data_IF_626722012820
#
_entry.id   IF_626722012820
#
_cell.length_a   1.000
_cell.length_b   1.000
_cell.length_c   1.000
_cell.angle_alpha   90.00
_cell.angle_beta   90.00
_cell.angle_gamma   90.00
#
_symmetry.space_group_name_H-M   'P 1'
#
loop_
_entity.id
_entity.type
_entity.pdbx_description
1 polymer ?
#
# COMPACT_ATOMS: atom_id res chain seq x y z
N UNK A 1 8.56 -12.82 12.51
CA UNK A 1 7.01 -12.95 11.94
C UNK A 1 6.88 -11.89 11.25
N UNK A 2 7.08 -10.57 12.34
CA UNK A 2 6.33 -9.25 11.56
C UNK A 2 7.05 -9.23 10.26
N UNK A 3 8.03 -8.94 10.25
CA UNK A 3 8.95 -9.28 8.75
C UNK A 3 8.70 -10.02 7.47
N UNK A 4 8.28 -10.98 7.92
CA UNK A 4 7.72 -12.06 7.00
C UNK A 4 6.27 -11.65 6.72
N UNK A 5 5.58 -11.49 7.64
CA UNK A 5 4.02 -10.51 6.99
C UNK A 5 4.14 -9.37 6.57
N UNK A 6 5.22 -8.55 6.76
CA UNK A 6 5.58 -7.67 5.59
C UNK A 6 5.92 -8.00 3.94
N UNK A 7 6.60 -8.85 4.09
CA UNK A 7 7.29 -9.43 2.40
C UNK A 7 5.84 -10.32 2.02
N UNK A 8 4.99 -10.83 2.50
CA UNK A 8 3.90 -11.90 2.02
C UNK A 8 3.05 -10.28 1.66
N UNK A 9 2.69 -9.68 2.19
CA UNK A 9 1.76 -8.26 1.51
C UNK A 9 2.00 -7.76 0.62
N UNK A 10 3.57 -7.53 0.71
CA UNK A 10 3.84 -7.14 -0.53
C UNK A 10 3.80 -7.98 -1.68
N UNK A 11 4.40 -9.14 -1.38
CA UNK A 11 4.17 -10.03 -3.06
C UNK A 11 2.68 -10.39 -3.03
N UNK A 12 1.86 -10.18 -2.55
CA UNK A 12 0.52 -10.46 -2.81
C UNK A 12 -0.39 -8.99 -3.07
N UNK A 13 0.77 -7.99 -2.86
CA UNK A 13 0.51 -6.56 -3.85
C UNK A 13 1.01 -6.55 -4.82
N UNK A 14 1.99 -6.98 -5.24
CA UNK A 14 2.75 -7.09 -6.25
C UNK A 14 2.20 -8.60 -7.42
N UNK A 15 1.58 -9.31 -6.87
CA UNK A 15 0.68 -10.37 -7.87
C UNK A 15 -0.29 -9.79 -8.19
N UNK A 16 -1.19 -8.56 -7.47
CA UNK A 16 -2.25 -8.30 -8.12
C UNK A 16 -2.09 -7.11 -8.89
N UNK A 17 -1.21 -6.83 -8.45
CA UNK A 17 -0.68 -5.22 -9.56
C UNK A 17 -0.44 -6.06 -11.55
N UNK A 18 0.14 -6.86 -11.04
CA UNK A 18 0.86 -7.97 -11.93
C UNK A 18 -0.41 -8.63 -13.03
N UNK A 19 -1.27 -8.70 -12.15
CA UNK A 19 -2.54 -9.22 -12.76
C UNK A 19 -3.51 -8.24 -13.56
N UNK A 20 -3.78 -6.67 -13.42
CA UNK A 20 -4.09 -5.78 -13.55
C UNK A 20 -3.53 -5.33 -14.72
N UNK A 21 -2.17 -5.18 -14.31
CA UNK A 21 -1.41 -5.14 -16.17
C UNK A 21 -2.02 -5.92 -17.10
N UNK A 22 -1.80 -7.33 -16.87
CA UNK A 22 -2.00 -8.40 -17.61
C UNK A 22 -3.60 -7.83 -18.26
N UNK A 23 -4.40 -7.71 -17.40
CA UNK A 23 -5.66 -7.45 -17.74
C UNK A 23 -5.78 -6.37 -19.09
N UNK A 24 -5.20 -4.92 -18.41
CA UNK A 24 -5.03 -4.23 -19.46
C UNK A 24 -4.68 -4.68 -20.93
N UNK A 25 -3.23 -5.18 -20.51
CA UNK A 25 -2.40 -6.01 -22.15
C UNK A 25 -3.89 -6.59 -22.55
N UNK A 26 -4.43 -7.48 -22.23
CA UNK A 26 -5.45 -7.67 -22.89
C UNK A 26 -6.38 -7.30 -23.52
N UNK A 27 -6.71 -6.05 -23.20
CA UNK A 27 -7.50 -4.70 -24.09
C UNK A 27 -9.30 -5.01 -22.59
N UNK A 28 -8.59 -5.56 -21.49
CA UNK A 28 -10.01 -5.34 -20.60
C UNK A 28 -9.43 -4.26 -19.57
N UNK A 29 -10.70 -3.68 -18.99
CA UNK A 29 -10.66 -2.63 -17.97
C UNK A 29 -11.35 -2.58 -16.68
N UNK A 30 -9.88 -3.16 -15.95
CA UNK A 30 -9.94 -3.35 -14.91
C UNK A 30 -10.40 -2.19 -13.68
N UNK A 31 -11.41 -1.70 -13.69
CA UNK A 31 -11.74 -0.91 -13.09
C UNK A 31 -11.98 -0.74 -11.53
N UNK A 32 -13.02 -1.89 -11.54
CA UNK A 32 -12.75 -2.65 -9.94
C UNK A 32 -11.52 -3.18 -9.33
N UNK A 33 -10.34 -3.93 -10.63
CA UNK A 33 -9.40 -4.70 -10.10
C UNK A 33 -8.76 -3.45 -9.53
N UNK A 34 -8.16 -2.68 -10.14
CA UNK A 34 -7.41 -1.20 -10.04
C UNK A 34 -8.00 -0.65 -8.87
N UNK A 35 -8.99 -0.66 -8.14
CA UNK A 35 -9.30 0.23 -7.83
C UNK A 35 -8.99 -0.65 -6.04
N UNK A 36 -9.22 -2.10 -6.36
CA UNK A 36 -8.44 -2.66 -5.05
C UNK A 36 -7.45 -2.50 -4.52
N UNK A 37 -6.35 -3.04 -5.62
CA UNK A 37 -5.01 -2.79 -5.69
C UNK A 37 -4.41 -1.69 -5.03
N UNK A 38 -5.42 -0.32 -5.86
CA UNK A 38 -4.69 0.95 -5.24
C UNK A 38 -4.93 1.49 -4.00
N UNK A 39 -6.21 0.67 -3.16
CA UNK A 39 -6.89 1.28 -1.79
C UNK A 39 -6.04 0.39 -1.00
N UNK A 40 -5.49 -0.92 -1.45
CA UNK A 40 -5.11 -1.87 -0.30
C UNK A 40 -3.21 -1.43 -0.91
N UNK A 41 -2.98 -1.41 -1.65
CA UNK A 41 -1.46 -0.47 -1.38
C UNK A 41 -1.06 0.34 -0.98
N UNK A 42 -2.36 1.40 -0.97
CA UNK A 42 -2.28 2.65 -0.14
C UNK A 42 -2.21 2.59 1.29
N UNK A 43 -3.09 1.93 1.71
CA UNK A 43 -3.39 1.58 3.30
C UNK A 43 -2.03 0.57 3.74
N UNK A 44 -1.31 -0.17 2.73
CA UNK A 44 -0.13 -0.76 3.49
C UNK A 44 1.08 0.04 3.47
N UNK A 45 0.89 0.75 2.48
CA UNK A 45 2.14 2.03 2.40
C UNK A 45 2.15 3.13 3.47
N UNK A 46 1.24 2.96 3.95
CA UNK A 46 0.68 4.13 4.82
C UNK A 46 0.98 3.43 6.54
N UNK A 47 0.54 2.49 6.27
CA UNK A 47 1.12 1.40 7.40
C UNK A 47 2.05 1.28 7.92
N UNK A 48 3.04 1.06 6.68
CA UNK A 48 4.57 0.50 6.70
C UNK A 48 5.39 1.54 7.76
N UNK A 49 5.53 2.52 7.81
CA UNK A 49 6.71 3.17 8.85
C UNK A 49 6.54 3.06 9.82
N UNK A 50 4.97 2.96 10.56
CA UNK A 50 4.72 3.13 11.95
C UNK A 50 4.77 1.16 12.21
N UNK A 51 5.07 0.07 10.88
CA UNK A 51 5.62 -0.68 11.48
C UNK A 51 6.97 -1.15 11.68
N UNK A 52 7.57 -0.79 10.70
CA UNK A 52 9.15 -0.89 10.75
C UNK A 52 9.10 -0.13 11.81
N UNK A 53 8.90 1.01 12.64
CA UNK A 53 9.19 1.33 13.83
C UNK A 53 9.13 0.42 14.90
N UNK A 54 8.04 -0.22 15.01
CA UNK A 54 7.77 -0.95 15.97
C UNK A 54 8.60 -2.46 15.64
N UNK A 55 8.81 -2.78 14.85
CA UNK A 55 9.87 -3.89 14.33
C UNK A 55 11.35 -3.75 15.08
N UNK A 56 11.77 -2.60 14.82
CA UNK A 56 12.51 -2.09 14.97
C UNK A 56 13.03 -1.01 16.04
N UNK A 57 11.92 -0.92 17.25
CA UNK A 57 12.23 -0.33 18.32
C UNK A 57 13.30 -0.82 19.28
N UNK A 58 13.69 -2.08 19.42
CA UNK A 58 14.51 -2.67 20.00
C UNK A 58 16.03 -2.67 19.30
N UNK A 59 16.32 -2.77 18.40
CA UNK A 59 17.45 -2.55 17.42
C UNK A 59 18.09 -1.74 17.70
N UNK A 60 19.55 -1.95 18.11
CA UNK A 60 20.87 -0.64 17.97
C UNK A 60 21.54 -1.16 16.84
N UNK A 61 21.97 -0.34 16.40
CA UNK A 61 23.16 -0.66 15.03
C UNK A 61 23.46 0.73 14.92
N UNK A 62 24.49 0.95 14.05
CA UNK A 62 25.07 2.24 13.83
C UNK A 62 24.54 2.73 12.82
N UNK A 63 23.79 2.54 11.93
CA UNK A 63 22.73 2.93 11.01
C UNK A 63 21.35 3.93 11.54
N UNK A 64 21.10 3.83 12.80
CA UNK A 64 19.72 4.27 13.50
C UNK A 64 19.79 5.53 13.47
N UNK A 65 20.36 6.51 13.22
CA UNK A 65 19.80 7.73 12.86
C UNK A 65 19.35 8.04 11.49
N UNK A 66 19.92 7.06 10.13
CA UNK A 66 19.34 7.27 9.26
C UNK A 66 18.29 6.38 8.99
N UNK A 67 18.08 5.69 9.83
CA UNK A 67 16.72 4.83 9.47
C UNK A 67 15.91 6.06 10.23
N UNK A 68 15.91 6.11 11.07
CA UNK A 68 14.77 7.33 11.99
C UNK A 68 14.86 8.35 11.21
N UNK A 69 15.55 9.14 10.64
CA UNK A 69 15.64 9.87 9.52
C UNK A 69 13.94 9.83 8.50
N UNK A 70 14.72 8.47 7.61
CA UNK A 70 13.68 8.32 6.76
C UNK A 70 12.22 7.71 7.30
N UNK A 71 12.13 7.26 8.43
CA UNK A 71 11.12 7.03 9.28
C UNK A 71 10.25 8.12 9.32
N UNK A 72 10.77 9.50 9.92
CA UNK A 72 9.96 10.71 9.70
C UNK A 72 9.85 11.08 8.94
N UNK A 73 10.83 11.22 7.42
CA UNK A 73 10.14 11.53 6.33
C UNK A 73 8.81 10.53 5.76
N UNK A 74 9.11 8.98 5.53
CA UNK A 74 8.29 8.59 5.27
C UNK A 74 6.75 8.54 6.17
N UNK A 75 6.74 8.70 7.66
CA UNK A 75 5.90 9.01 8.71
C UNK A 75 5.00 10.57 8.18
N UNK A 76 5.68 11.70 7.57
CA UNK A 76 5.00 13.13 7.36
C UNK A 76 4.49 12.81 5.55
N UNK A 77 4.83 12.05 4.87
CA UNK A 77 4.08 11.66 3.26
C UNK A 77 3.37 11.03 3.34
N UNK A 78 3.45 10.08 4.27
CA UNK A 78 1.93 8.57 4.41
C UNK A 78 0.76 9.49 4.13
N UNK A 79 0.35 10.65 4.58
CA UNK A 79 -1.23 11.33 4.62
C UNK A 79 -1.27 11.91 3.17
N UNK A 80 -0.14 11.99 2.56
CA UNK A 80 -0.43 12.19 0.82
C UNK A 80 -0.78 10.92 0.44
N UNK A 81 -0.55 9.89 0.90
CA UNK A 81 -0.58 8.68 -0.43
C UNK A 81 -1.81 8.45 -0.57
N UNK A 82 -2.97 8.85 0.40
CA UNK A 82 -4.61 9.05 0.71
C UNK A 82 -5.01 9.61 -0.97
N UNK A 83 -4.51 10.68 -1.36
CA UNK A 83 -4.75 11.58 -2.54
C UNK A 83 -4.25 11.73 -3.32
N UNK A 84 -2.70 10.98 -4.12
CA UNK A 84 -2.87 10.37 -4.97
C UNK A 84 -3.27 9.22 -6.18
N UNK A 85 -3.66 9.76 -7.27
CA UNK A 85 -4.43 8.76 -7.90
C UNK A 85 -5.80 8.53 -7.31
N UNK A 86 -6.34 8.99 -6.65
CA UNK A 86 -7.84 9.34 -6.12
C UNK A 86 -7.69 8.73 -4.66
N UNK A 87 -8.55 9.69 -3.95
CA UNK A 87 -8.61 9.58 -2.72
C UNK A 87 -9.40 8.07 -2.22
N UNK A 88 -8.99 7.40 -1.29
CA UNK A 88 -9.77 6.21 -0.38
C UNK A 88 -11.06 6.04 -0.37
N UNK A 89 -11.74 7.39 -0.45
CA UNK A 89 -13.59 7.49 -0.22
C UNK A 89 -13.93 6.83 -1.84
N UNK A 90 -13.01 8.12 -2.73
CA UNK A 90 -13.52 7.50 -4.17
C UNK A 90 -13.42 6.26 -4.42
N UNK A 91 -12.30 5.42 -3.84
CA UNK A 91 -11.44 3.98 -4.38
C UNK A 91 -12.57 3.42 -3.81
N UNK A 92 -13.32 3.50 -2.81
CA UNK A 92 -14.22 2.45 -2.30
C UNK A 92 -15.20 2.78 -2.55
N UNK A 93 -15.87 3.92 -3.21
CA UNK A 93 -17.05 4.03 -3.91
C UNK A 93 -17.03 3.40 -5.27
N UNK A 94 -15.65 3.42 -5.53
CA UNK A 94 -16.12 2.66 -7.23
C UNK A 94 -15.88 1.32 -6.94
N UNK A 95 -15.25 0.50 -5.94
CA UNK A 95 -15.61 -0.83 -5.22
C UNK A 95 -16.49 -1.14 -5.12
N UNK A 96 -17.40 -0.59 -4.40
CA UNK A 96 -18.89 -0.16 -3.75
C UNK A 96 -19.67 -1.07 -5.30
N UNK A 97 -19.36 -0.16 -6.01
CA UNK A 97 -21.08 0.03 -7.39
C UNK A 97 -19.85 -1.59 -8.16
N UNK A 98 -18.56 -1.84 -8.03
CA UNK A 98 -18.17 -2.89 -8.99
C UNK A 98 -18.76 -4.15 -8.26
N UNK A 99 -19.03 -4.19 -7.18
CA UNK A 99 -19.35 -5.56 -6.55
C UNK A 99 -20.78 -5.35 -6.23
N UNK A 100 -21.78 -4.54 -6.86
CA UNK A 100 -23.10 -4.27 -6.78
C UNK A 100 -23.79 -3.51 -5.70
N UNK A 101 -23.14 -2.92 -4.75
CA UNK A 101 -23.26 -1.60 -4.03
C UNK A 101 -23.53 -0.53 -4.63
N UNK A 102 -24.21 0.01 -4.01
CA UNK A 102 -24.82 1.62 -4.78
C UNK A 102 -24.68 2.57 -3.61
#
# INVERSE_FOLDING_TARGET
EGIGRLVAQAHTLRRMSVSVNGMLQAGMEPVLEGAIVKDMGTVWEQALPRKARDLTAFTDNGDRANFDQLLRYATHIAPKLTIQGGTTEVLRSIIARGIGLR
#
